data_IF_677725510261
#
_entry.id   IF_677725510261
#
_cell.length_a   1.000
_cell.length_b   1.000
_cell.length_c   1.000
_cell.angle_alpha   90.00
_cell.angle_beta   90.00
_cell.angle_gamma   90.00
#
_symmetry.space_group_name_H-M   'P 1'
#
loop_
_entity.id
_entity.type
_entity.pdbx_description
1 polymer ?
#
# COMPACT_ATOMS: atom_id res chain seq x y z
N UNK A 1 29.08 -21.18 10.92
CA UNK A 1 29.47 -21.23 8.88
C UNK A 1 27.60 -20.36 8.82
N UNK A 2 27.41 -19.26 8.13
CA UNK A 2 26.22 -18.17 7.57
C UNK A 2 26.07 -19.14 6.16
N UNK A 3 24.54 -19.24 6.08
CA UNK A 3 24.52 -20.49 4.68
C UNK A 3 24.98 -19.20 3.12
N UNK A 4 25.69 -19.72 2.23
CA UNK A 4 25.65 -18.95 1.35
C UNK A 4 24.37 -19.06 0.53
N UNK A 5 23.88 -18.14 0.58
CA UNK A 5 22.51 -17.21 -0.46
C UNK A 5 22.89 -17.85 -1.63
N UNK A 6 21.68 -18.37 -2.86
CA UNK A 6 21.86 -18.32 -4.11
C UNK A 6 22.07 -16.74 -4.99
N UNK A 7 22.47 -17.24 -6.03
CA UNK A 7 22.75 -15.58 -6.57
C UNK A 7 20.70 -15.12 -6.59
N UNK A 8 20.34 -15.67 -6.96
CA UNK A 8 18.66 -15.38 -7.06
C UNK A 8 18.43 -14.68 -5.58
N UNK A 9 18.66 -15.48 -4.67
CA UNK A 9 18.37 -14.76 -3.13
C UNK A 9 19.41 -14.16 -2.66
N UNK A 10 20.56 -13.90 -3.45
CA UNK A 10 21.22 -12.59 -3.10
C UNK A 10 20.51 -11.40 -3.96
N UNK A 11 20.23 -11.43 -5.08
CA UNK A 11 19.24 -10.56 -5.57
C UNK A 11 18.29 -10.03 -4.62
N UNK A 12 17.49 -11.04 -4.33
CA UNK A 12 16.28 -10.51 -3.61
C UNK A 12 16.70 -9.52 -1.89
N UNK A 13 17.84 -10.32 -1.70
CA UNK A 13 18.02 -9.95 -0.17
C UNK A 13 18.37 -8.27 -0.40
N UNK A 14 19.03 -8.14 -1.58
CA UNK A 14 19.80 -6.40 -2.11
C UNK A 14 18.13 -6.01 -2.50
N UNK A 15 17.46 -6.45 -2.78
CA UNK A 15 16.21 -5.81 -3.11
C UNK A 15 15.58 -5.35 -1.99
N UNK A 16 15.19 -6.12 -0.98
CA UNK A 16 15.04 -6.13 -0.20
C UNK A 16 15.97 -4.80 1.00
N UNK A 17 16.99 -4.44 1.13
CA UNK A 17 17.43 -3.59 1.74
C UNK A 17 17.40 -2.65 0.85
N UNK A 18 17.60 -2.37 -0.77
CA UNK A 18 16.99 -1.51 -1.73
C UNK A 18 15.55 -0.48 -1.15
N UNK A 19 14.69 -1.78 -0.97
CA UNK A 19 13.24 -1.47 -0.68
C UNK A 19 13.13 -0.39 0.89
N UNK A 20 13.87 -1.20 1.89
CA UNK A 20 13.81 -0.46 2.92
C UNK A 20 14.65 0.71 3.06
N UNK A 21 15.27 1.44 2.26
CA UNK A 21 16.27 2.41 2.62
C UNK A 21 15.54 3.38 1.58
N UNK A 22 15.00 3.13 0.69
CA UNK A 22 14.06 3.79 -0.27
C UNK A 22 12.55 3.97 0.66
N UNK A 23 12.27 3.22 1.14
CA UNK A 23 10.87 3.89 2.04
C UNK A 23 11.42 4.89 3.41
N UNK A 24 12.46 5.09 3.89
CA UNK A 24 13.07 6.10 4.68
C UNK A 24 13.16 7.00 3.89
N UNK A 25 13.57 7.45 3.24
CA UNK A 25 13.98 8.43 2.11
C UNK A 25 12.88 8.89 1.52
N UNK A 26 11.79 8.03 1.18
CA UNK A 26 9.99 8.22 0.94
C UNK A 26 9.26 9.05 2.16
N UNK A 27 9.97 8.70 3.47
CA UNK A 27 9.28 9.09 4.43
C UNK A 27 9.22 10.40 4.51
N UNK A 28 10.55 10.56 4.43
CA UNK A 28 11.88 12.08 4.47
C UNK A 28 10.99 13.09 3.43
N UNK A 29 11.24 12.39 2.04
CA UNK A 29 10.27 13.18 1.10
C UNK A 29 8.92 13.99 1.16
N UNK A 30 8.06 12.61 1.78
CA UNK A 30 6.55 12.97 2.02
C UNK A 30 6.64 13.89 3.24
N UNK A 31 7.29 13.68 4.05
CA UNK A 31 7.19 14.52 5.42
C UNK A 31 7.65 16.09 5.02
N UNK A 32 8.58 16.55 3.97
CA UNK A 32 8.88 17.60 3.39
C UNK A 32 7.65 17.96 2.49
N UNK A 33 7.74 17.67 1.66
CA UNK A 33 6.54 17.71 0.61
C UNK A 33 5.25 18.12 1.47
N UNK A 34 4.70 17.53 2.37
CA UNK A 34 3.65 18.05 3.61
C UNK A 34 3.73 19.24 4.03
N UNK A 35 4.84 19.64 4.07
CA UNK A 35 5.21 20.89 4.81
C UNK A 35 4.60 22.25 4.11
N UNK A 36 4.38 21.97 2.88
CA UNK A 36 4.29 23.12 1.75
C UNK A 36 2.65 23.07 1.00
N UNK A 37 1.77 22.17 1.28
CA UNK A 37 0.26 22.09 0.79
C UNK A 37 -0.68 21.59 1.64
N UNK A 38 -1.79 22.12 1.35
CA UNK A 38 -3.14 21.23 2.24
C UNK A 38 -3.36 20.10 1.58
N UNK A 39 -2.40 19.04 1.95
CA UNK A 39 -2.41 17.42 0.63
C UNK A 39 -2.57 16.83 1.96
N UNK A 40 -1.92 17.15 3.41
CA UNK A 40 -1.82 16.33 4.40
C UNK A 40 -3.03 15.60 4.67
N UNK A 41 -4.44 15.99 5.38
CA UNK A 41 -5.58 15.52 5.22
C UNK A 41 -5.94 14.39 4.54
N UNK A 42 -5.43 14.38 2.72
CA UNK A 42 -5.77 13.70 1.81
C UNK A 42 -4.71 12.36 2.15
N UNK A 43 -3.50 12.75 2.02
CA UNK A 43 -2.23 11.72 2.43
C UNK A 43 -2.68 10.65 3.53
N UNK A 44 -2.76 11.30 4.50
CA UNK A 44 -2.99 10.42 5.40
C UNK A 44 -4.43 9.31 5.57
N UNK A 45 -5.34 10.04 4.62
CA UNK A 45 -6.63 9.11 4.75
C UNK A 45 -6.07 8.26 3.66
N UNK A 46 -5.44 7.93 2.51
CA UNK A 46 -4.89 7.45 1.43
C UNK A 46 -4.30 6.13 2.27
N UNK A 47 -3.16 6.76 3.02
CA UNK A 47 -2.35 5.52 3.93
C UNK A 47 -3.14 5.02 4.81
N UNK A 48 -3.74 5.37 5.49
CA UNK A 48 -4.82 4.73 6.32
C UNK A 48 -6.01 3.85 6.10
N UNK A 49 -6.51 4.44 4.68
CA UNK A 49 -7.09 3.26 3.79
C UNK A 49 -6.42 2.34 3.50
N UNK A 50 -4.92 2.00 2.98
CA UNK A 50 -4.31 1.50 2.36
C UNK A 50 -3.95 0.20 3.66
N UNK A 51 -3.96 0.93 4.71
CA UNK A 51 -3.25 0.00 6.19
C UNK A 51 -4.45 -1.11 6.46
N UNK A 52 -6.01 -0.20 6.15
CA UNK A 52 -6.72 -1.12 7.18
C UNK A 52 -7.40 -2.05 6.26
N UNK A 53 -7.33 -1.86 4.45
CA UNK A 53 -7.43 -3.05 3.50
C UNK A 53 -6.25 -3.78 3.58
N UNK A 54 -5.39 -3.52 3.65
CA UNK A 54 -4.30 -4.40 3.71
C UNK A 54 -4.15 -5.63 4.93
N UNK A 55 -4.20 -5.18 5.89
CA UNK A 55 -4.88 -6.44 7.06
C UNK A 55 -5.68 -6.96 6.87
N UNK A 56 -7.32 -6.62 6.13
CA UNK A 56 -8.53 -6.99 5.75
C UNK A 56 -7.96 -8.11 4.92
N UNK A 57 -7.38 -7.94 3.49
CA UNK A 57 -6.99 -8.87 2.61
C UNK A 57 -5.74 -10.04 2.93
N UNK A 58 -5.07 -9.87 4.03
CA UNK A 58 -4.20 -10.69 4.13
C UNK A 58 -4.63 -11.61 5.19
N UNK A 59 -5.69 -11.26 6.34
CA UNK A 59 -6.92 -11.82 6.73
C UNK A 59 -7.64 -13.09 6.11
N UNK A 60 -8.40 -12.30 4.74
CA UNK A 60 -9.14 -13.13 3.94
C UNK A 60 -8.17 -14.31 3.12
N UNK A 61 -6.88 -13.88 2.87
CA UNK A 61 -5.58 -15.07 2.14
C UNK A 61 -5.60 -16.18 3.36
N UNK A 62 -5.45 -16.26 4.33
CA UNK A 62 -5.04 -16.72 5.55
C UNK A 62 -6.21 -17.82 5.73
N UNK A 63 -7.72 -16.84 6.06
CA UNK A 63 -9.03 -17.61 6.13
C UNK A 63 -8.45 -19.10 4.45
N UNK A 64 -8.35 -18.52 3.69
CA UNK A 64 -8.37 -19.38 1.92
C UNK A 64 -7.68 -20.23 2.07
N UNK A 65 -6.07 -20.11 2.72
CA UNK A 65 -5.09 -20.98 2.27
C UNK A 65 -4.27 -20.83 4.30
N UNK A 66 -4.56 -22.27 4.39
CA UNK A 66 -4.23 -22.41 5.72
C UNK A 66 -2.63 -22.17 5.71
N UNK A 67 -1.92 -22.35 4.74
CA UNK A 67 -0.32 -22.26 4.41
C UNK A 67 0.11 -21.10 3.76
N UNK A 68 -0.54 -20.12 3.90
CA UNK A 68 -0.43 -18.36 3.80
C UNK A 68 0.14 -17.78 4.73
N UNK A 69 1.24 -16.70 4.89
CA UNK A 69 1.68 -15.88 6.07
C UNK A 69 1.68 -14.92 5.66
N UNK A 70 1.01 -14.11 6.63
CA UNK A 70 0.13 -12.92 6.82
C UNK A 70 1.87 -11.79 6.63
N UNK A 71 1.38 -11.48 5.70
CA UNK A 71 2.24 -10.10 5.61
C UNK A 71 2.24 -9.05 6.01
N UNK A 72 3.31 -8.49 6.96
CA UNK A 72 2.46 -6.79 7.11
C UNK A 72 2.46 -5.97 5.99
N UNK A 73 1.62 -4.89 6.54
CA UNK A 73 1.18 -3.59 5.21
C UNK A 73 2.57 -3.28 5.24
N UNK A 74 3.55 -3.07 6.21
CA UNK A 74 4.55 -2.34 6.36
C UNK A 74 6.16 -3.16 5.59
N UNK A 75 7.12 -2.95 4.80
CA UNK A 75 7.29 -1.61 4.57
C UNK A 75 6.04 -1.83 3.02
N UNK A 76 5.69 -0.27 2.65
CA UNK A 76 5.44 -0.24 1.34
C UNK A 76 5.85 -0.34 0.03
N UNK A 77 5.53 -1.62 -0.62
CA UNK A 77 6.26 -1.54 -2.16
C UNK A 77 5.30 -1.74 -3.18
N UNK A 78 5.71 -1.71 -4.56
CA UNK A 78 5.12 -1.96 -5.51
C UNK A 78 4.30 -2.86 -6.02
N UNK A 79 4.68 -3.60 -5.45
CA UNK A 79 3.61 -4.86 -5.08
C UNK A 79 1.98 -4.81 -4.35
N UNK A 80 2.49 -4.12 -3.01
CA UNK A 80 1.53 -4.37 -2.31
C UNK A 80 0.58 -3.33 -2.81
N UNK A 81 0.86 -2.16 -3.52
CA UNK A 81 0.32 -1.07 -4.04
C UNK A 81 -0.45 -1.28 -5.37
N UNK A 82 0.20 -1.90 -6.08
CA UNK A 82 -0.56 -2.93 -7.25
C UNK A 82 -1.68 -3.57 -6.82
N UNK A 83 -2.00 -4.06 -6.19
CA UNK A 83 -2.52 -5.24 -5.44
C UNK A 83 -3.98 -4.12 -4.58
N UNK A 84 -3.14 -2.56 -4.02
CA UNK A 84 -4.69 -1.60 -3.61
C UNK A 84 -5.00 -0.73 -4.86
N UNK A 85 -4.16 -0.52 -6.01
CA UNK A 85 -5.13 -0.08 -6.83
C UNK A 85 -5.94 -0.96 -7.57
N UNK A 86 -5.96 -2.40 -7.74
CA UNK A 86 -6.69 -3.27 -8.10
C UNK A 86 -8.00 -3.13 -7.57
N UNK A 87 -7.71 -3.52 -6.06
CA UNK A 87 -9.08 -3.36 -5.75
C UNK A 87 -9.73 -1.81 -5.13
N UNK A 88 -8.80 -0.34 -5.11
CA UNK A 88 -9.45 0.86 -5.16
C UNK A 88 -10.21 1.11 -6.67
N UNK A 89 -9.40 0.51 -7.77
CA UNK A 89 -10.35 0.30 -9.14
C UNK A 89 -11.57 -0.61 -9.05
N UNK A 90 -11.38 -1.40 -8.28
CA UNK A 90 -12.81 -2.01 -8.22
C UNK A 90 -13.93 -2.05 -7.60
N UNK A 91 -13.61 -1.48 -6.36
CA UNK A 91 -14.10 -0.85 -5.37
C UNK A 91 -15.45 0.12 -5.49
N UNK A 92 -17.02 0.29 -5.05
CA UNK A 92 -17.52 0.78 -5.47
C UNK A 92 -17.42 1.90 -4.14
N UNK A 93 -17.67 3.62 -4.86
CA UNK A 93 -17.22 4.96 -3.83
C UNK A 93 -18.18 4.85 -2.67
N UNK A 94 -17.71 5.28 -1.76
CA UNK A 94 -19.07 5.35 -0.54
C UNK A 94 -18.69 6.88 -0.46
N UNK A 95 -20.27 7.17 0.06
CA UNK A 95 -20.70 8.53 0.35
C UNK A 95 -20.05 8.75 1.43
N UNK A 96 -19.39 10.39 1.04
CA UNK A 96 -19.18 11.14 2.72
C UNK A 96 -20.00 11.09 3.52
N UNK A 97 -19.77 10.31 4.91
CA UNK A 97 -20.19 10.62 6.31
C UNK A 97 -21.73 9.32 5.95
N UNK A 98 -21.52 8.18 5.00
CA UNK A 98 -22.75 7.10 5.20
C UNK A 98 -21.69 5.99 4.61
N UNK A 99 -22.59 4.66 4.87
CA UNK A 99 -22.21 3.44 4.48
C UNK A 99 -22.51 3.33 3.21
N UNK A 100 -23.51 4.37 2.90
CA UNK A 100 -24.07 3.72 1.18
C UNK A 100 -22.97 3.63 0.57
N UNK A 101 -22.66 3.12 -0.28
CA UNK A 101 -21.79 2.71 -1.55
C UNK A 101 -22.89 3.71 -2.66
N UNK A 102 -22.38 4.22 -3.56
CA UNK A 102 -22.59 4.36 -5.11
C UNK A 102 -22.41 3.12 -6.27
N UNK A 103 -23.87 2.82 -5.75
CA UNK A 103 -23.20 1.58 -7.05
C UNK A 103 -23.12 2.14 -8.66
N UNK A 104 -22.59 0.62 -9.22
CA UNK A 104 -21.45 1.42 -10.27
C UNK A 104 -20.75 2.40 -10.56
N UNK A 105 -20.14 3.18 -9.33
CA UNK A 105 -19.33 3.83 -9.24
C UNK A 105 -17.88 3.48 -9.08
N UNK A 106 -16.74 3.47 -9.91
CA UNK A 106 -15.43 3.25 -9.37
C UNK A 106 -14.57 4.06 -8.51
N UNK A 107 -13.67 4.16 -8.15
CA UNK A 107 -12.68 5.12 -7.53
C UNK A 107 -12.24 6.05 -8.93
N UNK A 108 -12.42 7.60 -9.01
CA UNK A 108 -11.97 7.77 -10.36
C UNK A 108 -10.79 8.02 -10.71
N UNK A 109 -9.43 8.55 -11.54
CA UNK A 109 -8.41 8.20 -11.92
C UNK A 109 -7.95 9.33 -11.16
N UNK A 110 -8.33 10.24 -10.46
CA UNK A 110 -7.46 11.62 -9.19
C UNK A 110 -7.77 11.27 -7.99
N UNK A 111 -8.62 9.99 -7.51
CA UNK A 111 -7.93 8.81 -6.51
C UNK A 111 -7.20 8.78 -6.44
N UNK A 112 -6.90 7.53 -7.65
CA UNK A 112 -6.04 6.41 -7.51
C UNK A 112 -4.53 7.23 -7.64
N UNK A 113 -4.45 8.57 -8.50
CA UNK A 113 -3.29 9.20 -8.36
C UNK A 113 -2.63 9.39 -7.15
N UNK A 114 -3.79 9.83 -6.26
CA UNK A 114 -3.88 10.48 -4.70
C UNK A 114 -3.51 9.17 -3.97
N UNK A 115 -3.75 8.54 -4.29
CA UNK A 115 -3.36 6.83 -3.55
C UNK A 115 -1.80 6.46 -3.98
N UNK A 116 -1.62 6.60 -4.98
CA UNK A 116 0.10 6.71 -5.53
C UNK A 116 0.69 7.42 -5.14
N UNK A 117 0.21 8.68 -4.82
CA UNK A 117 1.18 9.39 -4.43
C UNK A 117 1.40 9.86 -2.68
N UNK A 118 0.61 8.94 -2.33
CA UNK A 118 0.14 8.50 -0.86
C UNK A 118 1.29 7.34 -0.48
N UNK A 119 1.50 6.45 -1.76
CA UNK A 119 2.10 5.02 -1.36
C UNK A 119 3.11 5.23 -2.26
N UNK A 120 3.93 6.26 -2.81
CA UNK A 120 5.15 6.00 -3.08
C UNK A 120 6.20 6.81 -2.77
#
# INVERSE_FOLDING_TARGET
>A
PAPLLSSPERIQQSMRVLDASTHAVRLTVATQEQSEKGTEPAYRRHYSNYQTWFQMDQGLRTAQNSTWKEVPALPINATKVALFLEYETSREKKKRNSSETFNGTTIGKSGILQAISALE
#
